data_IF_525186100603
#
_entry.id   IF_525186100603
#
_cell.length_a   1.000
_cell.length_b   1.000
_cell.length_c   1.000
_cell.angle_alpha   90.00
_cell.angle_beta   90.00
_cell.angle_gamma   90.00
#
_symmetry.space_group_name_H-M   'P 1'
#
loop_
_entity.id
_entity.type
_entity.pdbx_description
1 polymer ?
#
# COMPACT_ATOMS: atom_id res chain seq x y z
N UNK A 1 26.08 -32.46 67.04
CA UNK A 1 25.20 -31.47 66.52
C UNK A 1 25.38 -31.77 65.25
N UNK A 2 24.32 -31.79 64.18
CA UNK A 2 24.07 -31.94 62.99
C UNK A 2 24.66 -31.05 62.14
N UNK A 3 25.49 -30.99 60.76
CA UNK A 3 26.18 -29.92 59.73
C UNK A 3 25.18 -29.64 59.05
N UNK A 4 24.98 -28.72 58.70
CA UNK A 4 24.01 -27.96 57.33
C UNK A 4 24.51 -27.69 56.37
N UNK A 5 24.33 -28.91 55.15
CA UNK A 5 24.56 -28.88 53.71
C UNK A 5 23.44 -27.78 53.45
N UNK A 6 24.07 -26.63 52.82
CA UNK A 6 23.53 -25.37 51.86
C UNK A 6 23.50 -26.06 50.38
N UNK A 7 21.62 -26.49 49.89
CA UNK A 7 21.62 -26.56 48.68
C UNK A 7 21.42 -25.15 48.03
N UNK A 8 22.23 -25.45 46.84
CA UNK A 8 22.33 -24.41 45.80
C UNK A 8 21.32 -25.25 44.79
N UNK A 9 19.49 -24.69 45.03
CA UNK A 9 18.85 -24.61 43.64
C UNK A 9 19.14 -23.67 42.60
N UNK A 10 19.60 -24.11 41.53
CA UNK A 10 19.10 -23.63 39.93
C UNK A 10 18.21 -23.10 40.13
N UNK A 11 17.75 -22.28 39.73
CA UNK A 11 16.59 -21.85 39.42
C UNK A 11 17.08 -21.62 37.81
N UNK A 12 16.73 -22.65 36.56
CA UNK A 12 16.10 -22.65 35.71
C UNK A 12 15.22 -21.81 35.15
N UNK A 13 15.51 -20.38 34.69
CA UNK A 13 14.44 -19.49 34.53
C UNK A 13 14.05 -20.27 33.30
N UNK A 14 12.71 -21.18 33.19
CA UNK A 14 12.09 -21.41 31.73
C UNK A 14 11.16 -20.12 31.38
N UNK A 15 11.92 -19.02 30.78
CA UNK A 15 11.26 -18.10 29.82
C UNK A 15 10.25 -18.13 28.69
N UNK A 16 9.23 -18.91 29.29
CA UNK A 16 8.37 -18.54 28.71
C UNK A 16 8.16 -16.95 27.89
N UNK A 17 8.56 -16.96 26.75
CA UNK A 17 8.73 -15.47 26.33
C UNK A 17 7.48 -15.41 25.41
N UNK A 18 6.65 -15.12 26.51
CA UNK A 18 5.09 -14.68 26.12
C UNK A 18 4.90 -13.05 25.84
N UNK A 19 4.72 -12.70 25.00
CA UNK A 19 4.27 -11.66 24.43
C UNK A 19 5.23 -10.07 24.80
N UNK A 20 6.43 -10.17 23.55
CA UNK A 20 6.77 -9.35 23.23
C UNK A 20 5.95 -9.13 22.04
N UNK A 21 4.95 -7.84 22.23
CA UNK A 21 3.89 -7.39 21.75
C UNK A 21 4.30 -6.76 20.21
N UNK A 22 5.24 -7.19 19.18
CA UNK A 22 5.81 -7.08 18.13
C UNK A 22 4.79 -5.27 17.54
N UNK A 23 5.41 -4.23 17.80
CA UNK A 23 5.04 -3.28 17.01
C UNK A 23 5.53 -3.43 16.07
N UNK A 24 4.09 -3.57 15.28
CA UNK A 24 4.48 -3.38 13.32
C UNK A 24 4.71 -1.76 13.29
N UNK A 25 5.77 -2.31 12.52
CA UNK A 25 6.22 -0.55 11.72
C UNK A 25 5.33 -0.13 10.69
N UNK A 26 4.79 0.69 11.18
CA UNK A 26 3.69 1.78 10.37
C UNK A 26 4.54 2.30 9.21
N UNK A 27 3.56 1.52 7.67
CA UNK A 27 3.94 2.06 6.55
C UNK A 27 3.02 3.23 5.94
N UNK A 28 3.76 4.44 5.40
CA UNK A 28 2.84 5.26 5.22
C UNK A 28 1.62 4.77 4.00
N UNK A 29 0.71 5.16 3.36
CA UNK A 29 -0.24 4.81 2.40
C UNK A 29 0.59 4.55 1.32
N UNK A 30 1.41 5.17 1.08
CA UNK A 30 2.24 5.38 -0.18
C UNK A 30 3.70 5.51 -0.11
N UNK A 31 4.58 5.53 -0.85
CA UNK A 31 6.08 5.51 -0.65
C UNK A 31 6.74 5.90 -2.00
N UNK A 32 7.39 7.25 -2.17
CA UNK A 32 7.88 7.21 -3.92
C UNK A 32 9.57 6.83 -3.61
N UNK A 33 9.94 5.49 -4.19
CA UNK A 33 11.12 4.60 -3.82
C UNK A 33 11.97 5.20 -5.16
N UNK A 34 11.94 5.34 -6.22
CA UNK A 34 12.43 5.74 -7.34
C UNK A 34 11.98 6.74 -8.72
N UNK A 35 12.38 6.39 -9.75
CA UNK A 35 12.06 7.04 -11.11
C UNK A 35 12.43 6.23 -11.75
N UNK A 36 11.46 5.79 -13.30
CA UNK A 36 11.25 4.98 -13.99
C UNK A 36 10.97 6.19 -15.10
N UNK A 37 11.97 6.24 -16.27
CA UNK A 37 11.17 6.70 -17.38
C UNK A 37 11.09 8.40 -17.25
N UNK A 38 9.61 8.96 -17.46
CA UNK A 38 8.99 10.22 -16.94
C UNK A 38 8.15 9.83 -16.19
N UNK A 39 8.00 8.60 -15.33
CA UNK A 39 7.76 8.46 -13.76
C UNK A 39 7.85 8.00 -12.58
N UNK A 40 7.59 8.87 -11.40
CA UNK A 40 7.96 8.17 -10.18
C UNK A 40 7.49 6.82 -9.73
N UNK A 41 8.45 6.21 -9.26
CA UNK A 41 7.89 4.72 -8.67
C UNK A 41 7.30 4.59 -7.78
N UNK A 42 5.96 4.62 -7.63
CA UNK A 42 4.98 4.73 -6.42
C UNK A 42 4.63 3.27 -5.61
N UNK A 43 5.19 3.39 -4.41
CA UNK A 43 4.79 2.38 -3.53
C UNK A 43 3.71 2.26 -3.03
N UNK A 44 2.51 1.63 -3.49
CA UNK A 44 1.32 1.34 -2.43
C UNK A 44 1.59 0.11 -1.44
N UNK A 45 1.28 1.11 -0.13
CA UNK A 45 0.80 -0.22 1.20
C UNK A 45 -0.52 -0.20 1.44
N UNK A 46 -1.07 -1.19 1.87
CA UNK A 46 -2.43 -1.53 2.32
C UNK A 46 -2.33 -1.98 3.74
N UNK A 47 -2.64 -1.87 4.57
CA UNK A 47 -2.40 -2.30 5.86
C UNK A 47 -3.50 -3.68 5.89
N UNK A 48 -3.16 -4.45 6.03
CA UNK A 48 -4.09 -5.87 6.07
C UNK A 48 -4.64 -5.54 7.59
N UNK A 49 -4.43 -5.11 8.39
CA UNK A 49 -5.19 -4.88 9.81
C UNK A 49 -6.50 -4.19 10.01
N UNK A 50 -6.44 -3.29 8.71
CA UNK A 50 -7.22 -2.10 8.66
C UNK A 50 -8.63 -3.02 7.64
N UNK A 51 -8.09 -4.05 7.02
CA UNK A 51 -9.61 -4.52 6.35
C UNK A 51 -10.23 -5.40 7.38
N UNK A 52 -9.39 -6.25 8.64
CA UNK A 52 -10.01 -6.52 9.01
C UNK A 52 -10.65 -6.03 10.18
N UNK A 53 -10.60 -4.72 10.27
CA UNK A 53 -11.56 -3.47 11.07
C UNK A 53 -12.57 -3.32 10.39
N UNK A 54 -12.53 -2.86 8.96
CA UNK A 54 -13.93 -2.67 8.29
C UNK A 54 -14.84 -3.52 7.86
N UNK A 55 -14.19 -4.98 7.69
CA UNK A 55 -14.71 -5.88 6.89
C UNK A 55 -15.07 -7.27 8.06
N UNK A 56 -14.14 -7.07 9.19
CA UNK A 56 -14.86 -7.94 10.15
C UNK A 56 -13.48 -8.76 10.18
N UNK A 57 -13.33 -9.58 11.63
CA UNK A 57 -11.90 -9.95 11.80
C UNK A 57 -11.64 -11.63 11.31
N UNK A 58 -13.02 -12.69 11.13
CA UNK A 58 -12.99 -13.65 10.53
C UNK A 58 -13.26 -13.70 9.05
N UNK A 59 -12.28 -12.65 8.27
CA UNK A 59 -12.74 -12.34 6.97
C UNK A 59 -10.98 -12.93 6.61
N UNK A 60 -10.48 -14.54 6.05
CA UNK A 60 -9.63 -14.34 5.23
C UNK A 60 -9.69 -13.28 3.79
N UNK A 61 -7.96 -12.65 4.17
CA UNK A 61 -8.19 -12.36 2.58
C UNK A 61 -7.45 -12.39 1.61
N UNK A 62 -7.67 -13.28 1.23
CA UNK A 62 -7.39 -14.33 -0.19
C UNK A 62 -6.48 -13.28 -1.36
N UNK A 63 -6.70 -12.29 -2.05
CA UNK A 63 -6.25 -11.25 -2.99
C UNK A 63 -7.03 -9.75 -2.62
N UNK A 64 -5.83 -8.51 -2.71
CA UNK A 64 -6.14 -7.41 -2.69
C UNK A 64 -6.01 -6.95 -4.24
N UNK A 65 -6.51 -5.72 -5.04
CA UNK A 65 -6.51 -5.36 -6.52
C UNK A 65 -6.03 -3.93 -6.20
N UNK A 66 -5.45 -3.05 -6.59
CA UNK A 66 -5.04 -1.87 -7.13
C UNK A 66 -6.45 -1.29 -8.29
N UNK A 67 -7.16 -0.37 -7.55
CA UNK A 67 -7.82 0.45 -8.54
C UNK A 67 -8.10 1.98 -8.59
N UNK A 68 -7.50 2.49 -9.22
CA UNK A 68 -7.90 4.04 -9.87
C UNK A 68 -8.23 4.57 -10.95
N UNK A 69 -7.92 6.08 -11.10
CA UNK A 69 -8.24 6.92 -12.54
C UNK A 69 -6.96 5.98 -13.55
N UNK A 70 -5.79 6.22 -12.45
CA UNK A 70 -4.69 5.51 -13.70
C UNK A 70 -4.75 3.99 -14.34
N UNK A 71 -6.00 3.15 -14.23
CA UNK A 71 -6.17 1.94 -14.81
C UNK A 71 -7.62 1.66 -14.96
N UNK A 72 -8.40 2.98 -14.85
CA UNK A 72 -9.78 3.34 -14.92
C UNK A 72 -10.63 2.19 -14.28
N UNK A 73 -10.48 2.31 -12.82
CA UNK A 73 -11.14 1.72 -11.92
C UNK A 73 -11.10 0.02 -12.28
N UNK A 74 -10.19 -0.33 -13.06
CA UNK A 74 -10.19 -1.65 -13.87
C UNK A 74 -9.97 -2.77 -12.05
N UNK A 75 -11.13 -3.55 -12.17
CA UNK A 75 -11.62 -4.87 -11.60
C UNK A 75 -12.06 -5.99 -12.27
N UNK A 76 -12.57 -6.11 -13.45
CA UNK A 76 -13.11 -6.26 -14.47
C UNK A 76 -12.98 -6.06 -15.82
N UNK A 77 -12.44 -6.71 -17.08
CA UNK A 77 -12.95 -5.89 -18.30
C UNK A 77 -13.92 -4.42 -18.50
N UNK A 78 -14.74 -4.36 -17.90
CA UNK A 78 -16.35 -3.89 -18.38
C UNK A 78 -16.39 -2.52 -18.03
N UNK A 79 -15.82 -1.60 -17.55
CA UNK A 79 -15.52 -0.45 -17.18
C UNK A 79 -15.41 0.37 -18.65
N UNK A 80 -15.82 2.00 -18.75
CA UNK A 80 -16.02 2.44 -19.97
C UNK A 80 -14.52 3.19 -19.93
N UNK A 81 -14.00 2.92 -21.04
CA UNK A 81 -12.43 3.40 -21.27
C UNK A 81 -12.48 4.92 -21.27
N UNK A 82 -12.30 5.50 -20.31
CA UNK A 82 -12.03 7.32 -20.10
C UNK A 82 -10.44 7.39 -20.83
N UNK A 83 -11.00 8.45 -21.14
CA UNK A 83 -9.73 8.73 -22.67
C UNK A 83 -8.64 9.66 -22.13
N UNK A 84 -8.78 9.90 -20.88
CA UNK A 84 -7.53 10.56 -19.69
C UNK A 84 -7.08 9.28 -18.64
N UNK A 85 -7.10 8.42 -19.07
CA UNK A 85 -6.35 7.52 -18.24
C UNK A 85 -4.87 7.16 -18.48
N UNK A 86 -4.22 7.27 -17.01
CA UNK A 86 -2.67 6.62 -16.95
C UNK A 86 -2.36 5.88 -18.37
N UNK A 87 -0.82 5.82 -17.86
CA UNK A 87 -0.03 4.49 -18.73
C UNK A 87 -0.67 3.45 -18.13
N UNK A 88 -1.47 2.48 -17.44
CA UNK A 88 -2.12 1.05 -17.23
C UNK A 88 -3.74 1.36 -17.52
N UNK A 89 -4.00 1.76 -18.41
CA UNK A 89 -5.61 1.88 -18.98
C UNK A 89 -5.70 -0.03 -19.22
N UNK A 90 -6.80 -0.33 -18.17
CA UNK A 90 -7.08 -1.68 -18.55
C UNK A 90 -6.79 -2.59 -17.85
N UNK A 91 -5.32 -2.49 -16.94
CA UNK A 91 -4.27 -3.59 -16.46
C UNK A 91 -4.92 -3.83 -14.84
N UNK A 92 -5.49 -5.18 -14.45
CA UNK A 92 -5.90 -5.90 -13.40
C UNK A 92 -4.30 -5.52 -12.31
N UNK A 93 -4.49 -4.78 -11.70
CA UNK A 93 -3.18 -4.37 -11.20
C UNK A 93 -3.50 -5.02 -9.38
N UNK A 94 -2.84 -6.41 -8.98
CA UNK A 94 -2.65 -7.33 -8.06
C UNK A 94 -1.53 -7.11 -7.20
N UNK A 95 -1.99 -6.47 -5.79
CA UNK A 95 -0.94 -6.35 -4.93
C UNK A 95 -0.44 -7.83 -4.58
N UNK A 96 0.78 -7.91 -3.74
CA UNK A 96 1.48 -9.09 -3.21
C UNK A 96 0.99 -8.67 -1.50
N UNK A 97 1.26 -9.83 -0.92
CA UNK A 97 0.57 -9.74 0.52
C UNK A 97 2.45 -10.00 0.92
N UNK A 98 3.23 -8.47 1.92
CA UNK A 98 4.30 -8.58 2.67
C UNK A 98 3.75 -9.79 3.82
N UNK A 99 4.20 -10.40 4.03
CA UNK A 99 4.03 -11.29 5.16
C UNK A 99 4.66 -10.72 6.89
N UNK A 100 5.74 -10.59 6.62
CA UNK A 100 6.48 -9.69 7.79
C UNK A 100 6.14 -8.30 8.14
N UNK A 101 5.70 -7.50 7.65
CA UNK A 101 5.39 -6.19 7.71
C UNK A 101 4.01 -6.13 7.76
N UNK A 102 2.97 -7.48 7.61
CA UNK A 102 1.23 -7.45 7.15
C UNK A 102 0.87 -6.46 6.46
N UNK A 103 1.44 -6.29 5.36
CA UNK A 103 0.67 -4.84 3.78
C UNK A 103 0.53 -5.55 3.06
N UNK A 104 -0.44 -5.41 2.08
CA UNK A 104 -0.15 -5.51 0.84
C UNK A 104 0.44 -4.34 -0.17
N UNK A 105 1.42 -5.12 -1.14
CA UNK A 105 2.21 -3.82 -1.42
C UNK A 105 2.16 -3.97 -3.12
N UNK A 106 2.45 -2.93 -3.98
CA UNK A 106 2.52 -2.88 -5.18
C UNK A 106 3.22 -1.64 -6.04
N UNK A 107 4.07 -1.82 -6.65
CA UNK A 107 5.20 -0.55 -7.22
C UNK A 107 4.37 -0.18 -8.92
N UNK A 108 4.23 1.13 -8.76
CA UNK A 108 3.72 1.38 -10.21
C UNK A 108 4.54 2.41 -10.28
N UNK A 109 4.99 2.46 -11.55
CA UNK A 109 4.95 3.88 -12.47
C UNK A 109 3.71 4.74 -12.43
N UNK A 110 3.98 6.16 -12.02
CA UNK A 110 2.89 6.86 -12.29
C UNK A 110 3.58 8.20 -12.95
N UNK A 111 3.52 8.87 -13.83
CA UNK A 111 3.48 10.07 -14.33
C UNK A 111 3.23 11.55 -12.84
N UNK A 112 3.81 12.53 -12.54
CA UNK A 112 3.32 13.60 -11.96
C UNK A 112 1.66 14.05 -12.37
N UNK A 113 1.42 14.03 -11.25
CA UNK A 113 0.18 13.95 -11.62
C UNK A 113 -0.96 13.81 -10.27
N UNK A 114 -2.46 13.79 -9.93
CA UNK A 114 -3.16 13.60 -9.09
C UNK A 114 -4.21 12.51 -9.49
N UNK A 115 -4.01 11.33 -8.04
CA UNK A 115 -4.72 9.91 -8.75
C UNK A 115 -5.32 9.71 -7.58
N UNK A 116 -7.01 9.16 -8.18
CA UNK A 116 -7.68 8.99 -6.85
C UNK A 116 -7.65 7.44 -7.17
N UNK A 117 -7.71 6.97 -5.87
CA UNK A 117 -7.61 4.98 -5.89
C UNK A 117 -7.93 4.64 -4.64
N UNK A 118 -8.67 3.00 -4.54
CA UNK A 118 -9.14 2.14 -3.28
C UNK A 118 -8.34 1.00 -4.06
N UNK A 119 -8.49 0.11 -2.96
CA UNK A 119 -8.33 -1.28 -2.48
C UNK A 119 -9.75 -1.94 -2.84
N UNK A 120 -10.00 -3.07 -3.69
CA UNK A 120 -10.45 -4.18 -3.75
C UNK A 120 -9.92 -5.61 -3.04
N UNK A 121 -10.53 -5.44 -1.76
CA UNK A 121 -9.98 -7.38 -1.10
C UNK A 121 -11.29 -8.01 -1.34
N UNK A 122 -10.86 -9.46 -1.58
CA UNK A 122 -11.23 -10.71 -1.90
C UNK A 122 -12.66 -10.42 -2.93
N UNK A 123 -12.20 -9.77 -4.33
CA UNK A 123 -12.80 -9.16 -5.57
C UNK A 123 -14.73 -8.50 -5.19
N UNK A 124 -14.87 -7.82 -3.95
CA UNK A 124 -15.95 -6.90 -3.79
C UNK A 124 -16.00 -6.17 -2.65
N UNK A 125 -15.21 -6.22 -1.97
CA UNK A 125 -14.92 -5.06 -1.02
C UNK A 125 -14.33 -3.84 -1.41
N UNK A 126 -14.61 -2.66 -1.78
CA UNK A 126 -13.57 -1.61 -2.09
C UNK A 126 -13.55 -0.61 -0.66
N UNK A 127 -11.77 -0.15 -0.38
CA UNK A 127 -11.38 0.52 0.83
C UNK A 127 -10.52 1.27 0.19
N UNK A 128 -10.53 2.42 1.21
CA UNK A 128 -9.56 3.58 1.07
C UNK A 128 -9.13 3.11 2.31
N UNK A 129 -7.69 3.69 2.00
CA UNK A 129 -6.57 3.64 3.49
C UNK A 129 -6.80 5.02 4.01
N UNK A 130 -5.82 5.08 4.79
CA UNK A 130 -5.74 6.66 5.39
C UNK A 130 -4.46 7.37 5.05
N UNK A 131 -4.82 8.10 3.68
CA UNK A 131 -4.40 8.76 2.73
C UNK A 131 -4.77 10.12 3.36
N UNK A 132 -3.94 11.36 3.57
CA UNK A 132 -3.74 12.18 3.75
C UNK A 132 -5.07 13.35 3.50
N UNK A 133 -5.62 12.82 1.81
CA UNK A 133 -6.58 13.58 1.15
C UNK A 133 -7.62 12.70 0.94
N UNK A 134 -8.48 12.83 0.82
CA UNK A 134 -10.06 11.74 0.29
C UNK A 134 -10.88 12.86 -0.54
N UNK A 135 -11.44 11.84 -1.53
CA UNK A 135 -12.33 12.28 -2.61
C UNK A 135 -13.82 11.57 -2.46
N UNK A 136 -14.96 12.54 -2.01
CA UNK A 136 -16.45 11.62 -2.10
C UNK A 136 -16.20 11.03 -3.06
N UNK A 137 -17.12 9.93 -3.36
CA UNK A 137 -17.35 8.76 -4.16
C UNK A 137 -18.51 8.74 -4.91
N UNK A 138 -19.79 9.90 -4.22
CA UNK A 138 -20.93 9.52 -4.65
C UNK A 138 -21.84 8.60 -3.94
N UNK A 139 -21.22 7.26 -3.71
CA UNK A 139 -22.04 6.76 -3.35
C UNK A 139 -22.21 6.09 -1.69
N UNK A 140 -21.71 7.50 -0.69
CA UNK A 140 -21.49 7.36 0.95
C UNK A 140 -20.39 6.80 1.34
N UNK A 141 -19.17 6.49 0.30
CA UNK A 141 -17.89 6.31 0.75
C UNK A 141 -16.92 7.90 -0.16
N UNK A 142 -15.46 7.22 0.55
CA UNK A 142 -14.41 7.92 0.05
C UNK A 142 -13.45 7.35 -0.99
N UNK A 143 -12.72 7.71 -1.92
CA UNK A 143 -11.48 7.36 -2.64
C UNK A 143 -10.35 8.45 -1.94
N UNK A 144 -9.40 7.65 -1.58
CA UNK A 144 -7.72 7.72 -1.53
C UNK A 144 -7.37 8.70 -2.53
N UNK A 145 -6.81 9.61 -1.86
CA UNK A 145 -5.95 10.64 -3.14
C UNK A 145 -4.56 10.85 -2.61
N UNK A 146 -3.64 10.34 -4.03
CA UNK A 146 -2.05 10.48 -3.83
C UNK A 146 -1.87 12.01 -5.12
N UNK A 147 -1.00 12.43 -4.78
CA UNK A 147 -0.37 13.24 -5.63
C UNK A 147 0.93 13.65 -5.75
N UNK A 148 1.44 12.54 -7.40
CA UNK A 148 2.83 12.56 -7.80
C UNK A 148 3.53 13.65 -7.70
N UNK A 149 4.70 14.06 -7.25
CA UNK A 149 5.13 15.31 -7.53
C UNK A 149 5.71 15.62 -9.10
N UNK A 150 6.03 16.94 -9.36
CA UNK A 150 6.57 16.62 -10.41
C UNK A 150 7.90 16.79 -10.38
N UNK A 151 9.01 16.90 -11.17
CA UNK A 151 10.34 16.19 -11.29
C UNK A 151 11.16 17.64 -10.93
N UNK A 152 12.27 17.88 -9.99
CA UNK A 152 13.16 18.92 -10.10
C UNK A 152 14.14 19.08 -11.19
N UNK A 153 14.56 19.91 -11.32
CA UNK A 153 15.86 20.41 -12.60
C UNK A 153 16.61 19.23 -12.71
N UNK A 154 17.43 18.99 -11.55
CA UNK A 154 18.86 17.77 -10.95
C UNK A 154 17.72 16.62 -11.64
N UNK A 155 16.80 16.02 -11.40
CA UNK A 155 16.07 14.90 -11.40
C UNK A 155 16.10 14.48 -12.91
N UNK A 156 15.82 15.82 -13.36
CA UNK A 156 15.23 15.81 -15.14
C UNK A 156 16.37 15.75 -15.82
N UNK A 157 17.85 16.50 -15.12
CA UNK A 157 19.10 16.44 -15.92
C UNK A 157 19.93 15.06 -16.18
N UNK A 158 19.39 14.42 -14.25
CA UNK A 158 20.04 13.01 -14.00
C UNK A 158 19.57 11.96 -14.89
N UNK A 159 18.02 11.96 -14.70
CA UNK A 159 17.12 10.76 -15.34
C UNK A 159 17.22 11.28 -17.16
N UNK A 160 17.49 11.63 -17.47
CA UNK A 160 17.38 12.40 -19.06
C UNK A 160 16.29 12.64 -19.14
N UNK A 161 15.00 13.15 -18.32
CA UNK A 161 13.53 13.30 -18.13
C UNK A 161 12.65 14.08 -19.75
N UNK A 162 11.92 13.04 -20.61
CA UNK A 162 11.48 14.47 -21.62
C UNK A 162 10.71 15.19 -21.10
N UNK A 163 10.87 16.38 -20.81
CA UNK A 163 10.00 17.11 -20.78
C UNK A 163 8.65 17.74 -21.54
N UNK A 164 8.45 17.27 -23.15
CA UNK A 164 7.91 17.52 -23.80
C UNK A 164 6.83 16.43 -23.43
N UNK A 165 6.97 15.12 -22.89
CA UNK A 165 5.90 14.08 -22.19
C UNK A 165 4.87 14.79 -21.38
N UNK A 166 5.59 15.54 -20.42
CA UNK A 166 4.73 16.19 -19.13
C UNK A 166 3.75 17.56 -19.76
N UNK A 167 4.01 18.19 -20.68
CA UNK A 167 3.61 19.14 -21.12
C UNK A 167 1.87 19.11 -21.97
N UNK A 168 1.89 17.84 -22.49
CA UNK A 168 0.60 17.10 -23.06
C UNK A 168 -0.79 16.64 -22.75
N UNK A 169 -0.46 16.48 -21.45
CA UNK A 169 -1.39 16.52 -20.24
C UNK A 169 -2.23 17.55 -19.59
#
# INVERSE_FOLDING_TARGET
MKGLILYFIVFVLSGCATGWNSIKTYLPPYQFIGIDGNCRQVKFNFDSDKIVKNIGSAKEIKVCWLAGSFNNWAMSKSNPVYYYGGPWQDYLIIMELDTVASYWVVVLPLPPGRYIYKYIVNNYDWIYDDATELYNDGFGGYCSIITVPSFTAEEIEKYQIDTNYLKIK
#
